data_IF_605729641057
#
_entry.id   IF_605729641057
#
_cell.length_a   1.000
_cell.length_b   1.000
_cell.length_c   1.000
_cell.angle_alpha   90.00
_cell.angle_beta   90.00
_cell.angle_gamma   90.00
#
_symmetry.space_group_name_H-M   'P 1'
#
loop_
_entity.id
_entity.type
_entity.pdbx_description
1 polymer ?
#
# COMPACT_ATOMS: atom_id res chain seq x y z
N UNK A 1 9.86 35.39 -1.04
CA UNK A 1 9.57 34.22 -1.34
C UNK A 1 10.31 32.82 -0.87
N UNK A 2 9.54 32.04 0.02
CA UNK A 2 10.29 30.85 0.43
C UNK A 2 9.61 29.67 -0.02
N UNK A 3 10.75 29.51 -1.39
CA UNK A 3 10.37 28.28 -2.39
C UNK A 3 10.39 26.97 -1.23
N UNK A 4 9.69 26.55 -1.29
CA UNK A 4 8.91 24.95 -0.72
C UNK A 4 10.29 24.30 -1.28
N UNK A 5 11.43 23.45 -0.92
CA UNK A 5 11.90 22.70 -1.59
C UNK A 5 10.79 21.07 -2.15
N UNK A 6 10.30 21.00 -3.29
CA UNK A 6 9.73 19.49 -2.98
C UNK A 6 10.59 19.31 -3.68
N UNK A 7 10.43 17.10 -3.11
CA UNK A 7 11.46 16.16 -3.12
C UNK A 7 10.13 15.20 -3.73
N UNK A 8 10.77 14.93 -5.33
CA UNK A 8 9.71 13.93 -5.92
C UNK A 8 10.80 11.95 -5.58
N UNK A 9 9.64 11.41 -5.31
CA UNK A 9 10.16 9.99 -4.96
C UNK A 9 9.33 9.10 -5.84
N UNK A 10 10.01 7.87 -6.20
CA UNK A 10 9.43 7.31 -7.07
C UNK A 10 8.88 6.26 -5.93
N UNK A 11 7.95 5.15 -6.41
CA UNK A 11 7.51 4.23 -5.85
C UNK A 11 7.21 3.22 -6.80
N UNK A 12 7.49 1.26 -6.59
CA UNK A 12 6.93 0.73 -7.11
C UNK A 12 5.78 0.04 -6.04
N UNK A 13 4.58 0.01 -7.27
CA UNK A 13 3.41 -0.76 -6.69
C UNK A 13 2.98 -1.80 -7.31
N UNK A 14 2.60 -3.13 -6.82
CA UNK A 14 2.37 -4.21 -7.09
C UNK A 14 1.39 -4.79 -6.15
N UNK A 15 0.05 -5.08 -7.00
CA UNK A 15 -1.52 -5.40 -6.66
C UNK A 15 -1.14 -6.91 -7.14
N UNK A 16 -1.55 -8.09 -6.10
CA UNK A 16 -2.32 -9.09 -6.18
C UNK A 16 -4.01 -9.10 -6.11
N UNK A 17 -4.27 -10.10 -6.74
CA UNK A 17 -5.55 -10.30 -6.64
C UNK A 17 -6.31 -12.20 -6.60
N UNK A 18 -6.67 -11.99 -5.55
CA UNK A 18 -6.56 -13.79 -5.47
C UNK A 18 -8.40 -13.83 -5.10
N UNK A 19 -8.96 -14.26 -6.72
CA UNK A 19 -10.47 -14.41 -7.09
C UNK A 19 -11.47 -15.23 -6.18
N UNK A 20 -10.15 -16.45 -5.51
CA UNK A 20 -10.62 -17.84 -4.69
C UNK A 20 -10.95 -17.02 -3.57
N UNK A 21 -9.68 -16.70 -2.73
CA UNK A 21 -10.14 -16.01 -1.45
C UNK A 21 -10.93 -14.96 -1.33
N UNK A 22 -11.08 -13.97 -2.58
CA UNK A 22 -11.40 -12.88 -2.59
C UNK A 22 -11.18 -11.86 -1.79
N UNK A 23 -9.41 -11.87 -2.16
CA UNK A 23 -8.70 -10.74 -1.13
C UNK A 23 -7.93 -10.08 -2.44
N UNK A 24 -7.43 -8.62 -2.34
CA UNK A 24 -6.17 -8.14 -2.34
C UNK A 24 -5.83 -7.53 -1.76
N UNK A 25 -4.29 -7.85 -2.10
CA UNK A 25 -2.93 -7.44 -1.72
C UNK A 25 -2.29 -5.85 -2.60
N UNK A 26 -2.01 -4.82 -1.76
CA UNK A 26 -1.25 -4.13 -2.38
C UNK A 26 0.14 -4.13 -1.64
N UNK A 27 1.43 -3.83 -2.16
CA UNK A 27 2.22 -3.53 -1.78
C UNK A 27 3.08 -2.51 -2.47
N UNK A 28 3.71 -1.49 -1.99
CA UNK A 28 4.32 -0.37 -2.07
C UNK A 28 6.09 -0.24 -1.11
N UNK A 29 6.77 0.18 -2.44
CA UNK A 29 7.89 0.06 -1.73
C UNK A 29 8.55 1.60 -2.64
N UNK A 30 9.31 2.32 -1.76
CA UNK A 30 10.32 3.59 -2.48
C UNK A 30 11.41 3.20 -3.63
N UNK A 31 11.93 3.29 -4.37
CA UNK A 31 13.15 3.09 -4.88
C UNK A 31 13.79 4.36 -5.04
N UNK A 32 13.23 5.90 -5.12
CA UNK A 32 14.09 6.86 -4.95
C UNK A 32 14.55 6.96 -3.65
N UNK A 33 15.57 7.30 -3.48
CA UNK A 33 15.97 7.23 -1.67
C UNK A 33 16.00 5.90 -0.76
N UNK A 34 15.85 4.85 -1.64
CA UNK A 34 15.97 3.82 -0.63
C UNK A 34 17.32 3.36 0.28
N UNK A 35 18.49 4.19 -0.12
CA UNK A 35 19.88 3.94 0.79
C UNK A 35 19.59 5.36 1.65
N UNK A 36 18.50 6.10 1.83
CA UNK A 36 18.33 7.23 2.92
C UNK A 36 17.22 6.62 4.18
N UNK A 37 16.55 6.30 3.31
CA UNK A 37 15.10 5.62 4.13
C UNK A 37 14.56 4.55 3.01
N UNK A 38 13.63 4.20 3.92
CA UNK A 38 13.19 2.50 2.91
C UNK A 38 11.92 2.63 3.64
N UNK A 39 11.06 3.15 2.80
CA UNK A 39 9.62 2.97 2.94
C UNK A 39 9.02 1.92 2.61
N UNK A 40 8.30 1.06 3.32
CA UNK A 40 7.63 -0.37 2.91
C UNK A 40 5.98 -0.53 3.34
N UNK A 41 5.18 -0.50 2.35
CA UNK A 41 3.19 -0.31 2.39
C UNK A 41 3.26 -1.46 2.05
N UNK A 42 2.26 -2.41 3.13
CA UNK A 42 1.25 -3.48 2.59
C UNK A 42 0.23 -2.84 3.10
N UNK A 43 -0.76 -3.38 2.01
CA UNK A 43 -1.95 -3.54 2.52
C UNK A 43 -2.82 -4.07 1.77
N UNK A 44 -4.22 -4.70 2.34
CA UNK A 44 -4.84 -6.04 2.40
C UNK A 44 -6.23 -5.20 2.37
N UNK A 45 -7.09 -6.00 1.39
CA UNK A 45 -8.68 -5.83 1.35
C UNK A 45 -8.93 -7.13 1.23
N UNK A 46 -10.49 -7.25 2.00
CA UNK A 46 -10.69 -8.65 1.98
C UNK A 46 -12.12 -8.34 2.27
N UNK A 47 -13.33 -9.90 2.21
CA UNK A 47 -14.41 -9.50 2.75
C UNK A 47 -14.60 -9.28 4.18
N UNK A 48 -15.57 -8.29 4.65
CA UNK A 48 -15.76 -8.65 5.59
C UNK A 48 -16.43 -9.86 6.41
N UNK A 49 -16.34 -10.28 7.49
CA UNK A 49 -16.32 -11.71 8.46
C UNK A 49 -18.15 -11.04 8.22
N UNK A 50 -18.91 -10.61 8.96
CA UNK A 50 -20.10 -10.18 9.39
C UNK A 50 -20.97 -9.71 7.87
N UNK A 51 -20.82 -8.62 6.83
CA UNK A 51 -21.73 -8.14 6.37
C UNK A 51 -20.40 -8.57 4.45
N UNK A 52 -20.02 -9.23 4.34
CA UNK A 52 -19.38 -9.87 3.00
C UNK A 52 -20.43 -9.35 1.52
N UNK A 53 -21.01 -9.13 1.67
CA UNK A 53 -21.80 -8.36 0.37
C UNK A 53 -21.47 -6.41 0.25
N UNK A 54 -21.73 -6.20 1.25
CA UNK A 54 -21.54 -4.71 1.38
C UNK A 54 -20.29 -4.14 1.73
N UNK A 55 -19.62 -5.01 2.82
CA UNK A 55 -18.13 -4.31 3.45
C UNK A 55 -17.28 -5.18 3.05
N UNK A 56 -16.20 -4.22 3.53
CA UNK A 56 -14.77 -4.58 2.99
C UNK A 56 -13.47 -4.62 4.03
N UNK A 57 -13.19 -5.43 4.24
CA UNK A 57 -11.73 -5.48 5.57
C UNK A 57 -10.87 -4.92 5.15
N UNK A 58 -10.30 -3.74 5.69
CA UNK A 58 -9.05 -3.05 5.32
C UNK A 58 -7.99 -3.05 6.24
N UNK A 59 -6.64 -3.78 6.32
CA UNK A 59 -5.67 -3.80 7.34
C UNK A 59 -4.28 -3.51 6.18
N UNK A 60 -3.54 -2.54 7.18
CA UNK A 60 -2.70 -2.05 6.45
C UNK A 60 -1.10 -1.97 7.86
N UNK A 61 0.12 -2.45 6.75
CA UNK A 61 1.54 -2.54 7.20
C UNK A 61 2.03 -1.82 6.80
N UNK A 62 2.69 -1.01 7.66
CA UNK A 62 4.07 0.28 7.35
C UNK A 62 5.13 -0.24 7.81
N UNK A 63 6.39 -0.06 7.11
CA UNK A 63 7.52 -0.68 7.58
C UNK A 63 8.54 0.53 6.79
N UNK A 64 9.34 0.98 8.51
CA UNK A 64 10.11 2.64 7.58
C UNK A 64 11.74 2.43 8.32
#
# INVERSE_FOLDING_TARGET
MNGCDSLTINYVKSTIVDLVDRLIEISLSNVSLRAHIKVEDRSFYGLHPDDPRYRTVFLQEMRK
#
